data_IF_970624199036
#
_entry.id   IF_970624199036
#
_cell.length_a   1.000
_cell.length_b   1.000
_cell.length_c   1.000
_cell.angle_alpha   90.00
_cell.angle_beta   90.00
_cell.angle_gamma   90.00
#
_symmetry.space_group_name_H-M   'P 1'
#
loop_
_entity.id
_entity.type
_entity.pdbx_description
1 polymer ?
#
# COMPACT_ATOMS: atom_id res chain seq x y z
N UNK A 1 1.21 -18.15 -2.36
CA UNK A 1 1.53 -16.59 -2.32
C UNK A 1 -0.26 -16.21 -2.07
N UNK A 2 -1.41 -17.53 -2.21
CA UNK A 2 -2.87 -16.87 -1.84
C UNK A 2 -2.26 -17.00 -0.16
N UNK A 3 -2.11 -17.81 0.22
CA UNK A 3 -1.88 -18.23 1.87
C UNK A 3 -1.30 -17.27 2.46
N UNK A 4 -0.28 -16.49 1.97
CA UNK A 4 0.27 -15.47 2.32
C UNK A 4 -0.04 -14.19 2.52
N UNK A 5 -1.00 -14.19 1.47
CA UNK A 5 -1.95 -13.14 1.58
C UNK A 5 -3.38 -12.95 2.39
N UNK A 6 -3.59 -14.20 2.70
CA UNK A 6 -4.57 -14.62 3.91
C UNK A 6 -4.41 -14.03 5.06
N UNK A 7 -3.07 -14.43 5.22
CA UNK A 7 -2.78 -14.29 6.58
C UNK A 7 -2.02 -12.39 6.59
N UNK A 8 -1.74 -11.81 5.83
CA UNK A 8 -0.75 -10.44 5.56
C UNK A 8 -2.05 -9.84 6.01
N UNK A 9 -3.42 -10.18 5.31
CA UNK A 9 -4.31 -9.25 5.41
C UNK A 9 -5.24 -8.78 6.80
N UNK A 10 -4.84 -9.73 7.49
CA UNK A 10 -5.28 -9.54 9.08
C UNK A 10 -4.63 -8.64 9.60
N UNK A 11 -3.28 -8.56 9.28
CA UNK A 11 -2.97 -7.22 9.87
C UNK A 11 -2.84 -6.01 9.97
N UNK A 12 -3.29 -5.48 8.69
CA UNK A 12 -3.50 -3.86 8.58
C UNK A 12 -5.03 -3.49 9.27
N UNK A 13 -6.19 -5.03 8.91
CA UNK A 13 -7.67 -4.68 9.32
C UNK A 13 -7.48 -4.97 11.23
N UNK A 14 -6.41 -5.45 11.59
CA UNK A 14 -5.97 -5.19 13.39
C UNK A 14 -5.33 -3.87 13.46
N UNK A 15 -4.54 -3.43 12.57
CA UNK A 15 -3.70 -2.30 13.33
C UNK A 15 -4.71 -0.90 12.93
N UNK A 16 -5.86 -1.19 12.06
CA UNK A 16 -6.60 0.43 11.77
C UNK A 16 -7.90 0.22 12.45
N UNK A 17 -8.31 -0.80 13.39
CA UNK A 17 -9.32 -1.74 14.39
C UNK A 17 -9.07 -0.97 15.79
N UNK A 18 -7.17 -1.69 16.05
CA UNK A 18 -6.94 -0.89 17.38
C UNK A 18 -6.71 0.92 16.97
N UNK A 19 -6.03 1.13 16.22
CA UNK A 19 -6.05 2.68 16.24
C UNK A 19 -7.46 3.08 15.93
N UNK A 20 -8.56 2.99 15.86
CA UNK A 20 -9.84 3.18 16.04
C UNK A 20 -10.39 2.96 17.10
N UNK A 21 -10.34 2.54 17.68
CA UNK A 21 -10.35 2.16 19.14
C UNK A 21 -9.78 3.06 20.44
N UNK A 22 -7.76 2.62 20.14
CA UNK A 22 -7.63 3.50 21.35
C UNK A 22 -6.97 4.50 20.74
N UNK A 23 -7.55 5.48 19.74
CA UNK A 23 -6.73 6.88 19.85
C UNK A 23 -8.01 8.07 19.21
N UNK A 24 -7.75 8.69 20.34
CA UNK A 24 -8.99 10.08 20.02
C UNK A 24 -9.31 10.43 19.25
N UNK A 25 -10.55 10.50 18.98
CA UNK A 25 -10.99 11.22 17.59
C UNK A 25 -10.28 12.29 17.04
N UNK A 26 -9.88 13.46 17.52
CA UNK A 26 -8.71 14.31 17.18
C UNK A 26 -7.38 13.79 16.61
N UNK A 27 -7.22 13.14 16.89
CA UNK A 27 -5.91 12.41 16.87
C UNK A 27 -6.00 11.38 15.78
N UNK A 28 -7.24 10.85 15.55
CA UNK A 28 -6.75 9.61 14.64
C UNK A 28 -6.09 9.76 13.13
N UNK A 29 -7.11 10.71 12.86
CA UNK A 29 -6.86 10.94 11.13
C UNK A 29 -5.34 11.35 11.30
N UNK A 30 -4.27 11.81 12.44
CA UNK A 30 -2.84 11.39 12.46
C UNK A 30 -2.64 10.34 12.45
N UNK A 31 -2.79 9.55 13.41
CA UNK A 31 -2.41 8.25 13.61
C UNK A 31 -2.56 7.49 12.10
N UNK A 32 -3.81 7.33 11.73
CA UNK A 32 -4.11 6.52 10.27
C UNK A 32 -3.16 6.99 9.37
N UNK A 33 -2.73 8.88 9.17
CA UNK A 33 -1.50 8.73 8.08
C UNK A 33 -0.38 8.31 8.34
N UNK A 34 0.17 8.35 9.68
CA UNK A 34 1.28 7.87 9.75
C UNK A 34 1.47 6.30 9.93
N UNK A 35 0.50 5.32 9.89
CA UNK A 35 0.05 4.42 9.57
C UNK A 35 0.38 4.14 8.13
N UNK A 36 -0.08 4.85 7.32
CA UNK A 36 -0.29 4.91 5.78
C UNK A 36 1.08 5.07 5.20
N UNK A 37 1.80 6.27 5.84
CA UNK A 37 3.41 6.55 5.16
C UNK A 37 4.22 5.36 5.83
N UNK A 38 3.76 4.95 6.90
CA UNK A 38 4.96 3.52 7.82
C UNK A 38 4.75 2.78 6.54
N UNK A 39 3.71 1.92 6.20
CA UNK A 39 3.48 1.18 4.88
C UNK A 39 4.20 1.54 3.46
N UNK A 40 4.27 2.86 2.97
CA UNK A 40 4.75 3.17 1.87
C UNK A 40 5.89 3.58 2.08
N UNK A 41 6.43 3.73 3.09
CA UNK A 41 8.10 3.95 3.35
C UNK A 41 8.84 2.34 3.37
N UNK A 42 8.05 1.05 4.55
CA UNK A 42 7.90 0.21 4.50
C UNK A 42 8.05 -0.96 3.23
N UNK A 43 7.27 -0.49 1.64
CA UNK A 43 6.88 -0.86 0.79
C UNK A 43 8.18 -0.88 -0.06
N UNK A 44 8.89 0.66 0.23
CA UNK A 44 9.72 0.91 -0.68
C UNK A 44 10.85 0.62 0.10
N UNK A 45 11.54 0.77 1.16
CA UNK A 45 12.45 -0.07 1.65
C UNK A 45 12.88 -1.58 1.37
N UNK A 46 11.56 -2.47 1.51
CA UNK A 46 11.83 -3.50 1.21
C UNK A 46 12.35 -3.73 -0.22
N UNK A 47 11.70 -3.25 -1.25
CA UNK A 47 12.33 -3.17 -2.28
C UNK A 47 13.64 -2.46 -2.90
N UNK A 48 14.01 -2.02 -2.33
CA UNK A 48 15.49 -1.06 -2.76
C UNK A 48 16.11 -1.73 -1.59
N UNK A 49 16.12 -2.67 -0.75
CA UNK A 49 16.81 -3.61 0.15
C UNK A 49 17.28 -5.09 -1.13
N UNK A 50 15.66 -5.58 -1.22
CA UNK A 50 15.90 -6.54 -2.27
C UNK A 50 16.74 -6.45 -3.05
N UNK A 51 16.65 -5.07 -3.84
CA UNK A 51 17.15 -4.34 -5.71
C UNK A 51 18.77 -4.77 -4.95
N UNK A 52 19.01 -4.20 -4.10
CA UNK A 52 20.96 -4.06 -4.25
C UNK A 52 21.54 -5.14 -3.56
N UNK A 53 20.65 -5.99 -2.43
CA UNK A 53 20.90 -7.80 -2.26
C UNK A 53 21.11 -8.51 -3.22
N UNK A 54 20.13 -8.52 -4.06
CA UNK A 54 20.38 -9.16 -5.25
C UNK A 54 21.37 -9.04 -5.94
N UNK A 55 22.00 -8.17 -6.22
CA UNK A 55 23.22 -7.41 -7.25
C UNK A 55 24.16 -7.78 -6.60
N UNK A 56 24.27 -7.07 -5.38
CA UNK A 56 25.40 -7.43 -4.54
C UNK A 56 25.85 -8.51 -4.12
N UNK A 57 24.97 -9.45 -3.82
CA UNK A 57 25.32 -10.83 -3.24
C UNK A 57 24.19 -11.86 -4.12
N UNK A 58 22.88 -11.96 -3.48
CA UNK A 58 22.02 -12.90 -3.96
C UNK A 58 20.56 -12.66 -3.66
N UNK A 59 19.91 -13.06 -4.46
CA UNK A 59 18.31 -12.76 -3.43
C UNK A 59 17.99 -13.53 -2.47
N UNK A 60 18.48 -14.78 -2.08
CA UNK A 60 18.47 -15.47 -1.37
C UNK A 60 18.93 -14.56 0.01
N UNK A 61 19.84 -13.97 0.23
CA UNK A 61 20.41 -13.21 0.96
C UNK A 61 19.81 -12.33 1.36
N UNK A 62 19.27 -11.43 0.25
CA UNK A 62 17.80 -10.61 0.78
C UNK A 62 16.54 -11.23 1.27
N UNK A 63 16.08 -11.72 0.81
CA UNK A 63 14.82 -12.46 1.59
C UNK A 63 15.32 -12.76 2.85
N UNK A 64 16.37 -13.57 3.05
CA UNK A 64 17.21 -13.41 4.76
C UNK A 64 17.25 -12.11 5.35
N UNK A 65 17.84 -11.39 5.14
CA UNK A 65 17.74 -9.72 5.76
C UNK A 65 16.60 -9.23 6.41
N UNK A 66 15.76 -9.25 5.06
CA UNK A 66 14.18 -9.05 5.05
C UNK A 66 13.46 -9.54 6.65
N UNK A 67 13.46 -10.83 6.07
CA UNK A 67 13.11 -11.85 7.28
C UNK A 67 13.65 -11.56 8.93
N UNK A 68 15.01 -11.56 8.56
CA UNK A 68 15.54 -11.14 10.20
C UNK A 68 14.86 -9.86 10.73
N UNK A 69 15.13 -8.92 10.00
CA UNK A 69 14.64 -7.53 10.07
C UNK A 69 13.03 -7.25 10.57
N UNK A 70 12.46 -8.21 9.75
CA UNK A 70 10.71 -7.98 9.99
C UNK A 70 10.56 -9.19 11.71
N UNK A 71 11.18 -9.88 11.61
CA UNK A 71 10.94 -10.67 12.91
C UNK A 71 11.77 -9.69 13.68
N UNK A 72 12.53 -9.10 13.73
CA UNK A 72 13.38 -7.72 14.49
C UNK A 72 12.22 -6.82 15.19
N UNK A 73 11.20 -6.25 14.03
CA UNK A 73 10.44 -5.28 14.50
C UNK A 73 8.78 -6.25 14.82
N UNK A 74 8.86 -7.13 14.96
CA UNK A 74 7.52 -8.04 15.39
C UNK A 74 8.17 -8.38 16.85
N UNK A 75 8.91 -9.22 17.10
CA UNK A 75 9.54 -8.71 18.75
C UNK A 75 9.54 -7.54 19.26
N UNK A 76 9.89 -6.32 18.84
CA UNK A 76 9.70 -5.02 19.56
C UNK A 76 8.26 -4.58 19.51
N UNK A 77 7.70 -4.57 18.08
CA UNK A 77 6.03 -4.41 18.32
C UNK A 77 5.23 -5.28 19.10
N UNK A 78 5.72 -6.64 19.62
CA UNK A 78 4.82 -7.16 20.88
C UNK A 78 5.31 -6.53 22.02
N UNK A 79 6.56 -5.80 22.40
CA UNK A 79 6.99 -5.19 23.75
C UNK A 79 6.76 -4.09 23.59
N UNK A 80 6.68 -3.23 22.60
CA UNK A 80 6.61 -2.27 22.67
C UNK A 80 4.80 -1.52 22.69
N UNK A 81 3.76 -2.34 22.11
CA UNK A 81 2.39 -2.09 21.98
C UNK A 81 2.13 -1.87 23.23
N UNK A 82 1.09 -0.75 23.65
CA UNK A 82 0.72 -1.16 24.93
C UNK A 82 -0.90 -1.57 25.00
N UNK A 83 -1.56 -2.43 26.22
CA UNK A 83 -2.47 -3.41 25.78
C UNK A 83 -3.61 -2.58 25.69
N UNK A 84 -4.47 -3.34 24.54
CA UNK A 84 -5.69 -2.71 24.45
C UNK A 84 -6.44 -2.07 25.68
N UNK A 85 -7.21 -1.22 25.94
CA UNK A 85 -7.78 -0.73 27.43
C UNK A 85 -9.12 -0.77 26.32
N UNK A 86 -9.21 0.02 25.55
CA UNK A 86 -11.24 -0.87 24.89
C UNK A 86 -11.68 -1.62 24.12
N UNK A 87 -10.89 -2.63 24.46
CA UNK A 87 -10.83 -3.77 23.31
C UNK A 87 -12.08 -4.82 24.38
N UNK A 88 -13.12 -5.12 23.90
CA UNK A 88 -14.24 -6.06 24.47
C UNK A 88 -14.27 -7.17 23.26
N UNK A 89 -13.54 -8.59 24.21
CA UNK A 89 -13.58 -9.69 23.96
C UNK A 89 -14.95 -10.22 23.84
N UNK A 90 -15.34 -10.47 22.79
CA UNK A 90 -16.72 -11.26 22.54
C UNK A 90 -16.24 -12.66 21.60
N UNK A 91 -17.09 -13.14 22.37
CA UNK A 91 -16.51 -15.20 22.22
C UNK A 91 -16.88 -15.00 20.40
N UNK A 92 -15.90 -15.80 20.16
CA UNK A 92 -16.10 -16.10 18.58
C UNK A 92 -16.91 -17.13 17.89
N UNK A 93 -18.11 -16.62 17.90
CA UNK A 93 -19.15 -17.57 17.11
C UNK A 93 -19.47 -17.17 15.73
N UNK A 94 -18.99 -18.29 15.29
CA UNK A 94 -18.56 -18.53 13.68
C UNK A 94 -20.57 -18.28 12.86
N UNK A 95 -21.43 -18.56 13.23
CA UNK A 95 -22.51 -18.35 12.72
C UNK A 95 -23.09 -16.46 12.23
N UNK A 96 -22.83 -15.90 13.67
CA UNK A 96 -22.89 -14.56 13.72
C UNK A 96 -21.81 -13.78 12.38
N UNK A 97 -20.95 -14.36 12.32
CA UNK A 97 -19.47 -14.18 11.51
C UNK A 97 -19.83 -13.76 10.31
N UNK A 98 -20.41 -15.27 9.67
CA UNK A 98 -20.93 -15.55 8.43
C UNK A 98 -22.11 -14.55 8.11
N UNK A 99 -23.17 -14.08 8.50
CA UNK A 99 -24.35 -13.84 8.80
C UNK A 99 -23.85 -12.15 8.53
N UNK A 100 -23.09 -11.68 9.31
CA UNK A 100 -22.19 -10.23 9.52
C UNK A 100 -21.54 -9.94 8.09
N UNK A 101 -21.09 -11.01 7.37
CA UNK A 101 -19.99 -10.58 6.22
C UNK A 101 -21.24 -11.04 5.09
N UNK A 102 -21.87 -11.54 4.99
CA UNK A 102 -23.15 -11.87 3.79
C UNK A 102 -23.86 -10.52 3.85
N UNK A 103 -24.23 -10.01 5.52
CA UNK A 103 -24.91 -8.85 5.45
C UNK A 103 -24.31 -7.67 5.14
N UNK A 104 -23.09 -7.39 5.12
CA UNK A 104 -22.47 -6.19 4.78
C UNK A 104 -22.02 -6.24 2.53
N UNK A 105 -21.89 -7.78 2.25
CA UNK A 105 -22.02 -8.03 0.43
C UNK A 105 -23.45 -7.90 0.05
N UNK A 106 -24.42 -7.94 1.00
CA UNK A 106 -25.85 -7.83 0.35
C UNK A 106 -25.60 -5.71 -0.07
N UNK A 107 -25.27 -5.29 0.98
CA UNK A 107 -25.29 -3.33 0.94
C UNK A 107 -24.23 -3.42 -0.04
N UNK A 108 -24.85 -2.69 -1.05
CA UNK A 108 -24.50 -2.33 -2.68
C UNK A 108 -23.55 -0.76 -2.46
N UNK A 109 -23.47 -0.16 -1.57
CA UNK A 109 -22.59 0.53 -1.22
C UNK A 109 -21.24 0.12 -0.78
N UNK A 110 -21.32 -0.63 0.41
CA UNK A 110 -20.05 -1.55 1.02
C UNK A 110 -19.31 -2.57 -0.73
N UNK A 111 -19.83 -3.06 -1.05
CA UNK A 111 -19.55 -3.65 -2.47
C UNK A 111 -18.71 -2.84 -3.48
N UNK A 112 -19.42 -1.79 -3.54
CA UNK A 112 -18.87 -0.68 -4.59
C UNK A 112 -17.46 -0.29 -3.93
N UNK A 113 -17.46 -0.15 -3.26
CA UNK A 113 -15.80 0.51 -1.96
C UNK A 113 -14.96 -0.60 -2.08
N UNK A 114 -15.66 -2.01 -1.87
CA UNK A 114 -14.42 -3.05 -1.55
C UNK A 114 -14.06 -3.41 -3.20
N UNK A 115 -14.98 -2.86 -4.31
CA UNK A 115 -14.80 -3.17 -5.65
C UNK A 115 -13.58 -2.30 -6.13
N UNK A 116 -13.85 -0.95 -5.76
CA UNK A 116 -12.96 -0.09 -5.87
C UNK A 116 -11.64 -0.35 -5.05
N UNK A 117 -11.24 -0.71 -4.09
CA UNK A 117 -10.52 -0.58 -3.29
C UNK A 117 -9.32 -2.20 -3.72
N UNK A 118 -10.56 -3.29 -4.28
CA UNK A 118 -9.58 -4.39 -5.07
C UNK A 118 -9.02 -3.83 -6.58
N UNK A 119 -9.60 -3.11 -7.19
CA UNK A 119 -9.27 -2.75 -8.43
C UNK A 119 -8.07 -1.69 -8.33
N UNK A 120 -8.38 -0.61 -7.74
CA UNK A 120 -7.33 0.10 -7.26
C UNK A 120 -6.03 -0.21 -7.08
N UNK A 121 -5.94 -1.46 -5.92
CA UNK A 121 -4.65 -1.87 -4.88
C UNK A 121 -4.13 -2.96 -5.99
N UNK A 122 -4.97 -3.78 -6.11
CA UNK A 122 -4.98 -4.79 -8.12
C UNK A 122 -3.75 -3.90 -9.15
N UNK A 123 -4.39 -3.27 -9.74
CA UNK A 123 -3.62 -2.45 -11.14
C UNK A 123 -2.44 -1.72 -10.03
N UNK A 124 -2.23 -1.80 -9.50
CA UNK A 124 -1.01 -0.90 -8.62
C UNK A 124 0.04 -1.55 -8.29
N UNK A 125 -0.33 -2.85 -7.46
CA UNK A 125 0.43 -4.10 -7.50
C UNK A 125 0.70 -4.39 -8.66
N UNK A 126 -0.11 -5.31 -9.46
CA UNK A 126 0.52 -5.69 -10.63
C UNK A 126 1.59 -4.17 -11.80
N UNK A 127 0.87 -2.95 -12.08
CA UNK A 127 1.59 -1.96 -12.51
C UNK A 127 3.21 -2.29 -11.97
N UNK A 128 3.19 -2.10 -10.54
CA UNK A 128 5.01 -2.38 -9.87
C UNK A 128 5.59 -3.41 -10.23
N UNK A 129 4.90 -4.40 -10.11
CA UNK A 129 5.59 -5.65 -10.32
C UNK A 129 5.97 -5.56 -11.83
N UNK A 130 4.81 -5.84 -13.10
CA UNK A 130 5.36 -5.59 -14.25
C UNK A 130 6.27 -4.92 -14.68
N UNK A 131 6.16 -3.21 -14.36
CA UNK A 131 7.23 -2.55 -14.66
C UNK A 131 8.10 -2.75 -14.62
N UNK A 132 8.64 -3.61 -13.28
CA UNK A 132 9.90 -3.97 -13.00
C UNK A 132 10.69 -5.34 -13.43
N UNK A 133 9.67 -6.14 -13.73
CA UNK A 133 10.57 -7.08 -15.06
C UNK A 133 11.02 -6.23 -16.32
N UNK A 134 10.12 -5.09 -16.96
CA UNK A 134 10.13 -4.88 -17.99
C UNK A 134 11.43 -3.59 -18.18
N UNK A 135 11.72 -3.14 -16.88
CA UNK A 135 13.34 -2.28 -16.90
C UNK A 135 14.55 -3.15 -16.56
N UNK A 136 14.06 -4.31 -16.07
CA UNK A 136 15.22 -5.59 -16.05
C UNK A 136 15.52 -6.38 -17.11
N UNK A 137 14.82 -6.53 -18.20
CA UNK A 137 14.99 -6.94 -19.78
C UNK A 137 14.96 -5.56 -20.66
N UNK A 138 16.20 -6.00 -21.63
CA UNK A 138 16.00 -5.11 -22.79
C UNK A 138 14.98 -4.61 -23.28
N UNK A 139 15.13 -3.32 -23.72
CA UNK A 139 15.96 -2.93 -24.37
C UNK A 139 16.71 -2.02 -23.39
N UNK A 140 16.12 -2.10 -21.73
CA UNK A 140 17.02 -1.05 -20.88
C UNK A 140 17.51 -1.89 -19.76
N UNK A 141 17.43 -3.04 -19.67
CA UNK A 141 18.64 -3.58 -18.76
C UNK A 141 18.95 -3.31 -17.43
N UNK A 142 18.12 -2.80 -16.79
CA UNK A 142 18.92 -1.96 -15.60
C UNK A 142 19.15 -3.23 -14.68
N UNK A 143 20.31 -2.50 -13.75
CA UNK A 143 20.43 -4.03 -12.32
C UNK A 143 19.23 -3.16 -11.66
N UNK A 144 19.07 -4.95 -10.91
CA UNK A 144 17.81 -4.61 -9.38
C UNK A 144 18.06 -3.83 -8.74
N UNK A 145 19.21 -3.15 -8.45
CA UNK A 145 19.32 -2.05 -8.03
C UNK A 145 19.19 -0.66 -7.87
N UNK A 146 18.99 -0.05 -9.59
CA UNK A 146 18.51 0.73 -10.24
C UNK A 146 16.41 0.44 -9.55
N UNK A 147 16.44 -0.62 -10.13
CA UNK A 147 14.57 -0.66 -10.27
C UNK A 147 14.62 -0.70 -8.62
N UNK A 148 14.88 -1.46 -7.97
CA UNK A 148 15.08 -0.59 -6.62
C UNK A 148 14.77 0.31 -6.12
N UNK A 149 15.46 1.34 -7.01
CA UNK A 149 15.75 3.01 -6.38
C UNK A 149 14.51 4.06 -7.05
N UNK A 150 13.90 3.01 -7.99
CA UNK A 150 12.78 3.86 -9.40
C UNK A 150 11.24 3.62 -8.01
N UNK A 151 11.40 3.38 -6.64
CA UNK A 151 10.49 3.19 -5.83
C UNK A 151 10.35 4.23 -5.12
N UNK A 152 11.31 4.91 -5.03
CA UNK A 152 11.87 6.41 -4.26
C UNK A 152 10.28 7.16 -4.81
N UNK A 153 9.43 6.50 -6.24
CA UNK A 153 8.67 7.41 -6.28
C UNK A 153 7.21 7.03 -5.54
N UNK A 154 7.39 6.26 -4.32
CA UNK A 154 6.00 6.17 -3.79
C UNK A 154 6.12 7.30 -2.55
N UNK A 155 7.15 7.71 -2.65
CA UNK A 155 7.59 9.08 -1.80
C UNK A 155 6.61 10.24 -2.22
N UNK A 156 6.39 10.04 -3.54
CA UNK A 156 5.29 11.09 -4.01
C UNK A 156 3.99 11.27 -3.71
N UNK A 157 3.52 9.77 -3.30
CA UNK A 157 2.34 9.15 -2.95
C UNK A 157 2.04 9.82 -1.59
N UNK A 158 2.93 9.70 -0.79
CA UNK A 158 2.84 10.64 0.67
C UNK A 158 2.33 11.90 0.38
N UNK A 159 2.93 12.56 -0.77
CA UNK A 159 2.87 13.99 -0.44
C UNK A 159 1.32 14.56 -1.24
N UNK A 160 1.32 13.45 -2.52
CA UNK A 160 -0.15 13.23 -3.00
C UNK A 160 -1.68 13.25 -2.22
N UNK A 161 -0.94 12.36 -0.87
CA UNK A 161 -2.65 12.20 -0.12
C UNK A 161 -2.63 12.98 0.78
N UNK A 162 -1.49 13.67 1.06
CA UNK A 162 -1.54 15.36 2.09
C UNK A 162 -2.30 16.29 0.81
N UNK A 163 -2.04 16.59 0.06
CA UNK A 163 -2.36 17.38 -0.89
C UNK A 163 -3.89 17.12 -1.38
N UNK A 164 -4.51 16.13 -1.76
CA UNK A 164 -5.81 15.68 -2.12
C UNK A 164 -6.63 15.63 -1.30
N UNK A 165 -6.29 15.39 0.05
CA UNK A 165 -6.78 15.56 1.42
C UNK A 165 -7.03 16.63 1.95
N UNK A 166 -6.20 17.97 1.89
CA UNK A 166 -6.65 18.98 1.79
C UNK A 166 -7.84 19.83 0.51
N UNK A 167 -7.31 19.76 -1.05
CA UNK A 167 -8.18 19.45 -1.80
C UNK A 167 -9.57 18.96 -1.75
N UNK A 168 -9.98 18.23 -1.34
CA UNK A 168 -11.10 17.30 -0.63
C UNK A 168 -11.43 18.00 0.15
N UNK A 169 -11.28 18.74 1.65
CA UNK A 169 -12.02 19.29 2.33
C UNK A 169 -12.35 20.44 1.80
N UNK A 170 -11.75 21.25 0.38
CA UNK A 170 -11.91 22.50 -0.20
C UNK A 170 -13.07 22.56 -1.03
N UNK A 171 -13.15 21.26 -1.91
CA UNK A 171 -14.00 21.32 -3.24
C UNK A 171 -15.06 19.99 -2.97
N UNK A 172 -14.93 18.88 -1.97
CA UNK A 172 -15.46 18.27 -1.42
C UNK A 172 -15.01 16.78 -2.08
N UNK A 173 -15.17 15.30 -1.74
CA UNK A 173 -14.60 14.42 -2.02
C UNK A 173 -14.59 14.25 -3.43
N UNK A 174 -15.92 14.04 -3.77
CA UNK A 174 -16.66 13.31 -5.35
C UNK A 174 -15.28 13.83 -6.68
N UNK A 175 -15.54 15.26 -6.64
CA UNK A 175 -14.46 15.62 -7.94
C UNK A 175 -13.23 15.33 -7.41
N UNK A 176 -12.73 15.51 -6.16
CA UNK A 176 -11.50 15.10 -6.18
C UNK A 176 -10.93 13.87 -6.29
N UNK A 177 -12.18 12.78 -6.13
CA UNK A 177 -11.93 11.53 -6.45
C UNK A 177 -11.65 11.42 -8.09
N UNK A 178 -12.77 12.01 -9.03
CA UNK A 178 -12.47 12.29 -10.11
C UNK A 178 -11.42 12.70 -11.08
N UNK A 179 -10.85 13.37 -10.43
CA UNK A 179 -9.47 14.02 -10.73
C UNK A 179 -8.20 13.40 -10.50
N UNK A 180 -8.47 12.55 -9.48
CA UNK A 180 -7.72 11.30 -8.95
C UNK A 180 -7.46 10.03 -9.74
N UNK A 181 -8.43 9.65 -10.09
CA UNK A 181 -8.84 8.51 -11.55
C UNK A 181 -7.77 9.48 -12.30
N UNK A 182 -8.11 10.29 -12.91
CA UNK A 182 -7.84 10.97 -14.00
C UNK A 182 -6.53 10.83 -14.25
N UNK A 183 -5.96 11.44 -13.23
CA UNK A 183 -4.48 11.45 -13.18
C UNK A 183 -3.56 9.99 -13.05
N UNK A 184 -4.28 9.37 -12.47
CA UNK A 184 -3.62 7.40 -12.63
C UNK A 184 -4.31 6.98 -13.66
N UNK A 185 -5.22 7.10 -14.82
CA UNK A 185 -5.27 7.22 -16.04
C UNK A 185 -4.27 7.51 -16.84
N UNK A 186 -3.91 8.97 -16.82
CA UNK A 186 -3.00 9.53 -17.56
C UNK A 186 -1.22 8.66 -17.14
N UNK A 187 -1.22 8.85 -16.25
CA UNK A 187 0.47 8.26 -15.58
C UNK A 187 0.27 6.73 -16.31
N UNK A 188 -0.68 5.80 -16.03
CA UNK A 188 -0.83 4.40 -16.49
C UNK A 188 -0.40 4.48 -18.30
N UNK A 189 -1.21 5.11 -18.89
CA UNK A 189 -0.94 5.30 -20.87
C UNK A 189 0.37 6.01 -20.62
N UNK A 190 1.05 6.64 -19.95
CA UNK A 190 2.38 7.40 -20.31
C UNK A 190 3.36 6.18 -20.17
N UNK A 191 2.96 4.95 -19.02
CA UNK A 191 3.69 3.88 -19.33
C UNK A 191 4.09 3.15 -19.98
N UNK A 192 2.91 2.70 -20.95
CA UNK A 192 3.12 1.96 -22.62
C UNK A 192 4.05 1.61 -23.30
N UNK A 193 4.01 2.98 -24.06
CA UNK A 193 5.11 3.13 -25.09
C UNK A 193 6.07 3.74 -24.03
N UNK A 194 7.53 4.03 -24.88
CA UNK A 194 8.41 5.25 -25.09
C UNK A 194 9.68 4.80 -24.43
N UNK A 195 10.53 6.03 -24.38
CA UNK A 195 11.99 5.75 -23.53
C UNK A 195 11.80 5.81 -22.01
N UNK A 196 12.81 5.06 -21.59
CA UNK A 196 12.66 5.13 -20.03
C UNK A 196 12.24 6.19 -19.09
N UNK A 197 12.95 7.56 -19.73
CA UNK A 197 12.44 8.82 -18.78
C UNK A 197 10.92 9.37 -19.29
N UNK A 198 10.39 8.86 -20.35
CA UNK A 198 8.22 8.60 -20.03
C UNK A 198 7.90 7.82 -18.91
N UNK A 199 8.48 6.51 -18.95
CA UNK A 199 7.92 5.55 -18.19
C UNK A 199 8.03 5.92 -16.93
N UNK A 200 8.95 6.76 -16.51
CA UNK A 200 9.36 6.81 -14.74
C UNK A 200 8.35 8.65 -14.37
N UNK A 201 8.32 9.30 -15.66
CA UNK A 201 7.62 9.93 -15.31
C UNK A 201 5.97 9.35 -15.34
N UNK A 202 5.61 8.63 -16.17
CA UNK A 202 4.48 7.65 -15.78
C UNK A 202 4.21 7.19 -14.69
N UNK A 203 4.99 6.38 -14.09
CA UNK A 203 5.06 5.90 -12.85
C UNK A 203 4.46 6.96 -11.58
N UNK A 204 5.47 8.17 -11.72
CA UNK A 204 5.36 9.36 -10.58
C UNK A 204 4.00 9.69 -10.82
N UNK A 205 3.31 9.99 -11.92
CA UNK A 205 1.60 10.27 -12.59
C UNK A 205 0.76 9.85 -12.25
N UNK A 206 1.12 8.39 -12.06
CA UNK A 206 0.02 7.02 -11.84
C UNK A 206 0.28 7.23 -10.04
N UNK A 207 1.54 7.20 -9.63
CA UNK A 207 1.26 7.36 -7.92
C UNK A 207 0.60 8.49 -7.97
N UNK A 208 0.86 9.17 -7.87
CA UNK A 208 0.71 11.02 -8.02
C UNK A 208 -1.49 10.33 -7.52
N UNK A 209 -1.77 9.76 -8.20
CA UNK A 209 -2.89 9.79 -8.83
C UNK A 209 -4.06 8.69 -8.11
N UNK A 210 -3.31 7.38 -7.63
CA UNK A 210 -3.09 6.11 -6.89
C UNK A 210 -3.33 6.46 -5.09
N UNK A 211 -3.04 7.70 -4.83
CA UNK A 211 -2.86 8.38 -3.55
C UNK A 211 -3.97 9.77 -3.30
N UNK A 212 -4.76 9.95 -4.49
CA UNK A 212 -5.75 10.59 -4.17
C UNK A 212 -7.00 10.49 -4.01
#
# INVERSE_FOLDING_TARGET
>A
RVVQGIVFAGVPAIAMAYLGEEVDGNSLGVAMGLYISGTSIGGMSGRIIMGSMSDLFSWQVGVIILGVVSLAICFYFVWALPPSKHFVARPLQFKPLVKSLFHHLRDSTLVCLFAIGFLLMGSFVTMYNYISFKFLEEPYALSATIVGWIFLVYLVGTFSSAWFGSLSSKYGKQPVLYLGIIIFLAGLLLTIPGPLFMQIIGLVIFTFGFFA
#
